data_IF_960298806474
#
_entry.id   IF_960298806474
#
_cell.length_a   1.000
_cell.length_b   1.000
_cell.length_c   1.000
_cell.angle_alpha   90.00
_cell.angle_beta   90.00
_cell.angle_gamma   90.00
#
_symmetry.space_group_name_H-M   'P 1'
#
loop_
_entity.id
_entity.type
_entity.pdbx_description
1 polymer ?
#
# COMPACT_ATOMS: atom_id res chain seq x y z
N UNK A 1 -20.27 19.64 17.82
CA UNK A 1 -18.82 19.85 17.14
C UNK A 1 -17.93 18.96 17.80
N UNK A 2 -16.70 18.66 17.39
CA UNK A 2 -15.83 17.62 17.85
C UNK A 2 -14.10 18.43 17.63
N UNK A 3 -13.44 18.18 19.04
CA UNK A 3 -11.87 19.03 18.28
C UNK A 3 -10.91 18.11 18.07
N UNK A 4 -10.39 18.25 16.86
CA UNK A 4 -9.35 17.00 16.25
C UNK A 4 -7.86 17.97 16.88
N UNK A 5 -7.25 17.63 17.87
CA UNK A 5 -5.98 17.38 17.59
C UNK A 5 -5.34 17.43 17.45
N UNK A 6 -4.20 17.85 16.48
CA UNK A 6 -3.20 17.43 15.46
C UNK A 6 -1.39 17.79 16.39
N UNK A 7 -0.89 16.67 16.84
CA UNK A 7 0.47 16.87 17.23
C UNK A 7 1.80 16.56 16.47
N UNK A 8 2.09 17.98 16.20
CA UNK A 8 2.96 17.74 14.89
C UNK A 8 4.29 18.26 15.51
N UNK A 9 5.13 17.44 14.86
CA UNK A 9 6.86 17.01 15.35
C UNK A 9 7.45 17.59 14.61
N UNK A 10 8.41 18.40 14.84
CA UNK A 10 9.18 19.05 13.75
C UNK A 10 9.80 18.09 12.73
N UNK A 11 9.88 18.64 11.40
CA UNK A 11 9.62 18.09 10.11
C UNK A 11 8.89 17.20 9.72
N UNK A 12 7.69 17.29 10.30
CA UNK A 12 6.22 16.34 9.95
C UNK A 12 6.16 16.76 8.13
N UNK A 13 5.36 15.44 7.72
CA UNK A 13 5.23 15.46 6.56
C UNK A 13 4.07 16.29 6.06
N UNK A 14 4.07 17.54 5.21
CA UNK A 14 2.96 18.34 5.07
C UNK A 14 1.90 17.65 4.25
N UNK A 15 1.93 17.04 3.21
CA UNK A 15 1.05 15.85 2.64
C UNK A 15 0.25 14.63 3.55
N UNK A 16 0.65 14.22 4.65
CA UNK A 16 0.43 13.54 5.82
C UNK A 16 -0.86 14.59 6.36
N UNK A 17 -0.38 15.47 6.95
CA UNK A 17 -0.94 16.86 8.05
C UNK A 17 -2.15 17.56 6.95
N UNK A 18 -2.24 17.52 6.12
CA UNK A 18 -3.20 18.46 5.22
C UNK A 18 -4.19 17.03 4.69
N UNK A 19 -3.95 15.74 4.33
CA UNK A 19 -4.77 14.65 4.11
C UNK A 19 -5.43 14.19 5.48
N UNK A 20 -5.14 14.49 6.47
CA UNK A 20 -5.52 14.31 7.91
C UNK A 20 -6.69 15.34 8.28
N UNK A 21 -6.44 16.92 7.84
CA UNK A 21 -7.05 17.90 8.19
C UNK A 21 -7.79 18.09 7.58
N UNK A 22 -7.35 18.63 6.17
CA UNK A 22 -8.51 19.05 4.83
C UNK A 22 -10.14 18.46 4.82
N UNK A 23 -10.65 16.88 4.86
CA UNK A 23 -11.38 16.22 5.35
C UNK A 23 -12.46 17.02 6.41
N UNK A 24 -11.85 17.25 7.73
CA UNK A 24 -13.01 17.60 8.61
C UNK A 24 -13.19 19.08 8.17
N UNK A 25 -12.64 19.62 7.59
CA UNK A 25 -13.05 21.43 6.63
C UNK A 25 -13.84 20.91 5.25
N UNK A 26 -13.79 20.22 4.66
CA UNK A 26 -14.65 19.99 4.08
C UNK A 26 -16.21 19.56 4.74
N UNK A 27 -16.20 18.48 5.32
CA UNK A 27 -17.13 18.13 5.95
C UNK A 27 -17.90 19.34 7.00
N UNK A 28 -17.47 19.88 7.20
CA UNK A 28 -18.11 21.54 8.03
C UNK A 28 -18.41 22.02 6.43
N UNK A 29 -17.70 22.06 5.68
CA UNK A 29 -18.38 23.11 4.90
C UNK A 29 -19.51 22.30 3.97
N UNK A 30 -19.36 21.34 3.58
CA UNK A 30 -20.36 20.47 3.18
C UNK A 30 -21.96 20.50 3.63
N UNK A 31 -22.12 20.24 4.87
CA UNK A 31 -22.84 20.20 5.93
C UNK A 31 -23.34 21.41 5.96
N UNK A 32 -22.53 22.78 6.25
CA UNK A 32 -23.23 23.64 6.35
C UNK A 32 -23.02 23.80 8.09
N UNK A 33 -22.63 23.35 8.58
CA UNK A 33 -22.55 23.34 10.29
C UNK A 33 -20.87 23.15 10.80
N UNK A 34 -20.82 23.63 11.88
CA UNK A 34 -19.30 23.25 12.75
C UNK A 34 -19.52 22.13 12.60
N UNK A 35 -18.95 21.02 12.36
CA UNK A 35 -19.07 19.44 13.14
C UNK A 35 -17.75 19.18 13.82
N UNK A 36 -16.31 19.54 13.30
CA UNK A 36 -15.28 19.57 13.36
C UNK A 36 -14.26 21.00 13.81
N UNK A 37 -13.43 20.62 14.62
CA UNK A 37 -12.63 21.84 14.92
C UNK A 37 -11.23 21.22 14.66
N UNK A 38 -10.49 21.60 13.95
CA UNK A 38 -8.83 21.24 14.15
C UNK A 38 -7.77 21.92 14.87
N UNK A 39 -7.16 21.61 15.59
CA UNK A 39 -6.15 22.18 16.54
C UNK A 39 -4.89 21.95 16.27
N UNK A 40 -4.29 22.68 16.47
CA UNK A 40 -2.26 22.68 16.25
C UNK A 40 -1.79 22.25 17.79
N UNK A 41 -1.08 20.99 17.80
CA UNK A 41 -0.53 21.34 19.19
C UNK A 41 1.06 20.99 18.95
N UNK A 42 2.52 21.55 19.71
CA UNK A 42 3.26 21.00 19.87
C UNK A 42 4.21 20.49 21.16
N UNK A 43 4.73 19.39 21.69
CA UNK A 43 5.41 20.20 23.01
C UNK A 43 5.39 21.18 23.74
N UNK A 44 6.21 22.07 22.89
CA UNK A 44 6.41 23.53 23.52
C UNK A 44 5.53 24.77 23.02
N UNK A 45 4.45 24.40 22.18
CA UNK A 45 3.89 25.93 21.02
C UNK A 45 4.83 26.07 20.18
N UNK A 46 4.20 27.27 19.80
CA UNK A 46 4.76 28.14 18.88
C UNK A 46 4.83 27.25 17.20
N UNK A 47 5.90 28.35 16.58
CA UNK A 47 5.93 28.04 15.03
C UNK A 47 6.67 26.16 14.47
N UNK A 48 6.24 25.17 13.76
CA UNK A 48 6.64 24.18 13.55
C UNK A 48 6.62 23.50 12.36
N UNK A 49 8.02 23.86 11.36
CA UNK A 49 7.91 23.22 10.07
C UNK A 49 8.10 22.25 9.77
N UNK A 50 7.25 21.90 8.70
CA UNK A 50 7.07 20.82 8.04
C UNK A 50 8.52 20.48 7.20
N UNK A 51 8.04 19.50 6.38
CA UNK A 51 9.14 18.71 5.38
C UNK A 51 9.53 19.67 4.31
N UNK A 52 8.39 20.61 3.51
CA UNK A 52 8.60 21.70 2.56
C UNK A 52 8.87 22.77 2.86
N UNK A 53 9.06 23.19 4.07
CA UNK A 53 9.49 24.47 4.78
C UNK A 53 8.40 25.23 4.82
N UNK A 54 6.82 24.88 4.75
CA UNK A 54 5.37 25.83 5.21
C UNK A 54 5.69 25.44 6.89
N UNK A 55 5.09 25.92 7.79
CA UNK A 55 5.27 26.28 8.96
C UNK A 55 3.49 26.31 9.48
N UNK A 56 3.23 25.25 10.89
CA UNK A 56 1.71 25.91 11.74
C UNK A 56 2.26 25.97 12.91
N UNK A 57 1.57 27.14 13.06
CA UNK A 57 1.22 28.15 14.62
C UNK A 57 0.44 27.03 15.45
N UNK A 58 1.55 26.17 16.47
CA UNK A 58 0.97 25.57 17.77
C UNK A 58 0.84 25.97 18.64
N UNK A 59 -0.16 25.06 19.40
CA UNK A 59 -0.47 25.13 20.90
C UNK A 59 0.78 24.34 21.81
N UNK A 60 0.93 24.87 23.40
CA UNK A 60 1.76 23.61 23.70
C UNK A 60 0.33 22.78 24.15
N UNK A 61 1.09 21.62 23.99
CA UNK A 61 0.21 20.21 24.29
C UNK A 61 0.06 20.46 26.00
N UNK A 62 0.25 21.70 26.75
CA UNK A 62 0.06 22.10 27.93
C UNK A 62 -0.78 21.22 29.06
N UNK A 63 -1.32 21.29 30.11
CA UNK A 63 -1.64 20.59 31.08
C UNK A 63 -3.47 21.00 31.37
N UNK A 64 -3.84 19.73 29.81
CA UNK A 64 -5.20 20.17 29.42
C UNK A 64 -6.22 19.23 30.87
N UNK A 65 -7.22 20.65 31.07
CA UNK A 65 -8.29 19.91 31.91
C UNK A 65 -9.32 20.05 31.31
N UNK A 66 -8.90 20.15 30.11
CA UNK A 66 -10.41 19.68 29.15
C UNK A 66 -11.17 18.37 28.55
N UNK A 67 -11.50 17.85 28.51
CA UNK A 67 -11.69 16.46 27.81
C UNK A 67 -11.59 16.36 26.51
N UNK A 68 -9.79 15.71 25.95
CA UNK A 68 -9.87 15.32 24.67
C UNK A 68 -10.25 14.99 24.48
N UNK A 69 -11.16 14.40 23.36
CA UNK A 69 -11.91 13.12 22.63
C UNK A 69 -10.68 12.98 21.39
N UNK A 70 -10.24 13.59 20.77
CA UNK A 70 -9.21 13.09 19.77
C UNK A 70 -7.75 13.94 19.42
N UNK A 71 -6.73 13.03 19.27
CA UNK A 71 -5.52 13.59 19.32
C UNK A 71 -4.70 12.51 18.44
N UNK A 72 -4.15 13.22 17.04
CA UNK A 72 -3.36 12.59 15.99
C UNK A 72 -2.06 12.98 16.09
N UNK A 73 -0.98 12.48 16.12
CA UNK A 73 0.60 12.58 16.16
C UNK A 73 1.01 12.22 14.65
N UNK A 74 1.27 13.70 14.18
CA UNK A 74 2.03 13.56 12.48
C UNK A 74 3.59 13.39 12.70
N UNK A 75 4.24 12.92 12.88
CA UNK A 75 5.64 12.68 12.67
C UNK A 75 6.28 12.38 11.31
N UNK A 76 7.49 12.90 10.54
CA UNK A 76 8.43 13.29 9.50
C UNK A 76 9.49 12.83 10.09
N UNK A 77 10.55 12.54 9.21
CA UNK A 77 11.70 12.95 8.57
C UNK A 77 11.96 11.37 9.41
N UNK A 78 13.61 11.49 10.58
CA UNK A 78 13.27 10.30 11.36
C UNK A 78 12.78 10.13 12.93
N UNK A 79 11.67 9.39 13.07
CA UNK A 79 10.79 9.38 14.33
C UNK A 79 11.79 8.98 15.29
N UNK A 80 12.76 8.03 14.98
CA UNK A 80 12.91 7.34 15.88
C UNK A 80 14.14 8.58 16.69
N UNK A 81 14.66 9.31 16.32
CA UNK A 81 15.35 10.69 16.66
C UNK A 81 15.09 11.98 17.34
N UNK A 82 13.97 11.69 17.70
CA UNK A 82 12.83 12.65 17.95
C UNK A 82 12.87 12.11 19.71
N UNK A 83 13.15 13.42 20.49
CA UNK A 83 13.07 13.70 21.72
C UNK A 83 11.48 13.75 22.02
N UNK A 84 11.16 12.38 22.90
CA UNK A 84 9.52 12.73 23.34
C UNK A 84 9.49 12.71 24.68
N UNK A 85 10.02 12.67 25.52
CA UNK A 85 10.06 12.02 26.87
C UNK A 85 8.60 12.95 27.64
N UNK A 86 8.61 14.75 27.08
CA UNK A 86 7.28 15.07 28.35
C UNK A 86 6.17 14.73 27.35
N UNK A 87 6.62 14.59 25.96
CA UNK A 87 4.99 14.02 24.67
C UNK A 87 4.61 12.61 25.38
N UNK A 88 5.28 11.97 25.73
CA UNK A 88 4.96 10.92 26.19
C UNK A 88 4.21 10.57 27.59
N UNK A 89 4.64 11.50 28.86
CA UNK A 89 3.93 11.34 29.91
C UNK A 89 2.57 12.03 29.88
N UNK A 90 2.27 13.13 28.75
CA UNK A 90 1.03 13.61 28.42
C UNK A 90 0.10 12.62 27.48
N UNK A 91 0.50 12.33 26.52
CA UNK A 91 0.03 10.91 25.67
C UNK A 91 -0.63 9.78 26.64
N UNK A 92 0.01 9.36 27.49
CA UNK A 92 -0.03 7.92 28.72
C UNK A 92 -1.30 8.60 29.71
N UNK A 93 -1.39 10.13 29.99
CA UNK A 93 -2.44 10.70 30.51
C UNK A 93 -3.68 10.75 29.53
N UNK A 94 -3.28 11.21 28.56
CA UNK A 94 -4.61 11.53 27.59
C UNK A 94 -5.18 9.75 27.37
N UNK A 95 -4.13 8.72 27.14
CA UNK A 95 -4.73 7.55 27.02
C UNK A 95 -5.72 7.05 27.96
N UNK A 96 -5.29 7.38 29.68
CA UNK A 96 -6.12 6.74 30.76
C UNK A 96 -7.74 7.40 30.94
N UNK A 97 -7.80 8.87 29.69
CA UNK A 97 -8.99 9.52 29.85
C UNK A 97 -9.88 8.70 28.95
N UNK A 98 -9.39 7.92 28.09
CA UNK A 98 -10.39 7.44 27.04
C UNK A 98 -9.67 8.15 25.71
N UNK A 99 -8.91 9.03 25.79
CA UNK A 99 -9.12 9.78 24.42
C UNK A 99 -8.57 8.63 22.91
N UNK A 100 -9.26 9.06 21.90
CA UNK A 100 -9.02 8.47 21.09
C UNK A 100 -7.42 9.10 20.18
N UNK A 101 -6.21 7.97 20.75
CA UNK A 101 -5.27 8.64 20.17
C UNK A 101 -4.37 7.70 18.75
N UNK A 102 -4.22 8.53 18.16
CA UNK A 102 -3.50 8.20 16.51
C UNK A 102 -2.42 8.41 16.24
N UNK A 103 -1.94 7.38 15.30
CA UNK A 103 -0.36 7.87 15.14
C UNK A 103 -0.14 7.90 13.03
N UNK A 104 0.70 8.96 12.57
CA UNK A 104 0.18 8.95 11.09
C UNK A 104 1.95 9.33 10.71
N UNK A 105 2.10 8.29 10.00
CA UNK A 105 3.30 8.40 9.45
C UNK A 105 4.45 7.83 10.20
N UNK A 106 5.15 8.77 10.60
CA UNK A 106 6.06 8.53 11.74
C UNK A 106 5.44 8.40 12.94
N UNK A 107 4.38 8.58 13.13
CA UNK A 107 3.29 8.96 14.63
C UNK A 107 3.37 7.84 14.99
N UNK A 108 3.11 6.70 14.83
CA UNK A 108 3.45 5.15 15.85
C UNK A 108 4.21 4.78 16.34
N UNK A 109 5.45 5.28 15.58
CA UNK A 109 6.69 5.26 16.37
C UNK A 109 6.90 6.03 17.75
N UNK A 110 6.19 7.40 17.60
CA UNK A 110 6.11 7.85 18.85
C UNK A 110 5.30 7.19 20.15
N UNK A 111 3.81 6.65 19.64
CA UNK A 111 3.05 6.23 20.49
C UNK A 111 3.61 4.49 20.59
N UNK A 112 4.41 3.98 19.92
CA UNK A 112 5.24 2.85 19.89
C UNK A 112 6.62 3.09 21.65
N UNK A 113 6.64 4.42 21.55
CA UNK A 113 8.05 4.71 22.88
C UNK A 113 7.19 5.02 23.63
N UNK A 114 6.01 5.54 23.47
CA UNK A 114 4.53 6.22 24.94
C UNK A 114 4.44 4.87 25.36
N UNK A 115 4.60 3.63 24.94
CA UNK A 115 3.48 2.10 25.28
C UNK A 115 2.36 2.14 25.29
N UNK A 116 1.85 3.07 24.04
CA UNK A 116 0.70 2.90 23.62
C UNK A 116 0.18 2.04 22.98
N UNK A 117 0.87 1.33 22.13
CA UNK A 117 0.82 -0.05 21.12
C UNK A 117 0.40 -0.97 21.60
N UNK A 118 0.80 -1.63 22.84
CA UNK A 118 1.08 -3.02 23.08
C UNK A 118 -0.49 -3.28 23.62
N UNK A 119 -0.48 -4.78 22.66
CA UNK A 119 -1.86 -5.17 22.67
C UNK A 119 -2.96 -4.73 21.73
N UNK A 120 -2.40 -3.93 21.01
CA UNK A 120 -3.01 -3.10 19.74
C UNK A 120 -2.58 -3.59 18.45
N UNK A 121 -3.88 -3.51 17.69
CA UNK A 121 -3.30 -3.37 16.31
C UNK A 121 -3.24 -2.17 15.73
N UNK A 122 -1.89 -1.80 14.64
CA UNK A 122 -1.38 -1.10 14.37
C UNK A 122 -0.65 -1.05 13.30
N UNK A 123 -0.42 -0.27 12.24
CA UNK A 123 0.52 0.13 11.23
C UNK A 123 1.23 1.55 11.69
N UNK A 124 2.36 1.28 10.71
CA UNK A 124 3.62 2.65 10.89
C UNK A 124 3.88 2.36 9.22
N UNK A 125 4.22 4.09 8.64
CA UNK A 125 4.56 3.92 7.47
C UNK A 125 5.84 2.88 7.16
N UNK A 126 5.67 2.19 6.17
CA UNK A 126 6.83 0.92 5.42
C UNK A 126 8.27 1.74 5.97
N UNK A 127 8.70 2.21 5.59
CA UNK A 127 10.17 2.83 5.65
C UNK A 127 10.25 2.46 7.26
N UNK A 128 9.80 2.68 8.33
CA UNK A 128 9.69 2.86 9.32
C UNK A 128 9.47 1.32 10.20
N UNK A 129 9.14 0.60 9.53
CA UNK A 129 8.38 -0.86 10.17
C UNK A 129 9.65 -1.71 10.12
N UNK A 130 11.24 -1.88 9.73
CA UNK A 130 12.18 -2.57 10.24
C UNK A 130 12.54 -2.45 11.21
N UNK A 131 12.85 -0.67 11.24
CA UNK A 131 13.47 -0.61 12.57
C UNK A 131 12.87 -0.40 13.77
N UNK A 132 11.37 -0.15 13.56
CA UNK A 132 10.09 -0.30 14.66
C UNK A 132 10.26 -1.92 15.49
N UNK A 133 10.77 -2.93 14.57
CA UNK A 133 10.57 -4.01 14.92
C UNK A 133 12.14 -4.61 15.36
N UNK A 134 13.17 -3.79 15.20
CA UNK A 134 14.25 -3.83 15.55
C UNK A 134 14.20 -2.92 17.28
N UNK A 135 13.58 -2.37 17.48
CA UNK A 135 13.72 -1.27 18.87
C UNK A 135 12.68 -2.05 19.82
N UNK A 136 11.04 -2.40 19.25
CA UNK A 136 10.34 -2.97 19.82
C UNK A 136 9.46 -4.76 18.78
N UNK A 137 11.24 -5.57 19.99
CA UNK A 137 10.36 -6.92 18.78
C UNK A 137 9.25 -7.49 19.33
N UNK A 138 8.50 -7.24 20.57
CA UNK A 138 7.07 -7.45 20.48
C UNK A 138 5.70 -6.46 19.85
N UNK A 139 6.09 -5.66 19.42
CA UNK A 139 5.16 -5.15 18.10
C UNK A 139 5.38 -5.57 16.66
N UNK A 140 4.01 -5.62 16.60
CA UNK A 140 4.17 -6.89 14.96
C UNK A 140 3.17 -5.56 14.15
N UNK A 141 3.76 -4.41 13.66
CA UNK A 141 2.61 -4.07 12.72
C UNK A 141 2.08 -4.31 11.54
N UNK A 142 1.06 -3.97 11.19
CA UNK A 142 0.55 -4.18 10.08
C UNK A 142 0.72 -3.82 8.83
N UNK A 143 0.85 -4.98 7.81
CA UNK A 143 1.06 -3.78 6.43
C UNK A 143 0.21 -3.42 5.76
N UNK A 144 -0.69 -2.65 6.39
CA UNK A 144 -2.13 -1.84 5.81
C UNK A 144 -1.96 -0.19 6.10
N UNK A 145 -3.16 0.48 5.09
CA UNK A 145 -3.04 2.28 4.77
C UNK A 145 -3.16 2.67 5.90
N UNK A 146 -4.05 2.07 6.61
CA UNK A 146 -4.72 2.44 8.27
C UNK A 146 -5.29 1.23 8.97
N UNK A 147 -5.03 1.20 10.32
CA UNK A 147 -5.42 0.60 11.15
C UNK A 147 -6.67 1.03 12.71
N UNK A 148 -8.05 0.82 12.59
CA UNK A 148 -8.43 1.57 14.25
C UNK A 148 -8.79 0.00 14.26
N UNK A 149 -8.35 0.17 15.84
CA UNK A 149 -8.01 -0.59 16.88
C UNK A 149 -8.93 0.45 18.18
N UNK A 150 -10.29 0.05 18.35
CA UNK A 150 -10.27 0.86 19.41
C UNK A 150 -10.43 2.48 19.82
N UNK A 151 -10.00 2.47 20.70
CA UNK A 151 -9.29 3.56 21.19
C UNK A 151 -8.04 4.75 20.12
N UNK A 152 -7.67 3.45 18.92
CA UNK A 152 -6.11 3.58 18.69
C UNK A 152 -6.45 3.75 16.69
N UNK A 153 -5.97 5.32 16.14
CA UNK A 153 -5.96 5.16 14.72
C UNK A 153 -4.92 5.35 14.19
N UNK A 154 -4.44 4.52 13.52
CA UNK A 154 -2.94 4.32 12.83
C UNK A 154 -2.54 4.36 11.45
N UNK A 155 -1.84 5.31 10.93
CA UNK A 155 -1.56 5.34 9.55
C UNK A 155 -0.36 5.63 8.48
N UNK A 156 -0.77 5.06 7.63
CA UNK A 156 0.75 4.87 6.85
C UNK A 156 0.98 5.65 6.35
N UNK A 157 0.41 7.25 6.37
CA UNK A 157 0.87 8.76 5.62
C UNK A 157 0.64 8.89 4.48
N UNK A 158 1.54 9.87 3.87
CA UNK A 158 0.84 10.56 2.29
C UNK A 158 -0.25 11.09 2.87
N UNK A 159 -0.95 10.20 1.54
CA UNK A 159 -2.43 10.16 1.19
C UNK A 159 -3.61 9.13 2.11
N UNK A 160 -2.74 8.59 2.68
CA UNK A 160 -3.39 7.37 3.60
C UNK A 160 -4.37 7.98 4.37
N UNK A 161 -3.59 9.37 5.02
CA UNK A 161 -4.83 9.57 6.41
C UNK A 161 -6.36 10.38 5.66
N UNK A 162 -6.56 10.58 4.36
CA UNK A 162 -7.30 10.34 3.63
C UNK A 162 -8.49 9.92 3.43
N UNK A 163 -7.81 8.90 3.48
CA UNK A 163 -9.13 7.51 3.38
C UNK A 163 -9.49 7.34 4.78
N UNK A 164 -8.64 7.33 6.08
CA UNK A 164 -8.81 7.17 7.50
C UNK A 164 -9.57 7.86 7.94
N UNK A 165 -9.67 9.12 7.48
CA UNK A 165 -10.35 9.97 8.00
C UNK A 165 -12.19 10.30 7.26
N UNK A 166 -11.89 9.48 6.07
CA UNK A 166 -13.14 9.61 5.75
C UNK A 166 -13.79 8.20 6.30
N UNK A 167 -13.21 7.40 7.00
CA UNK A 167 -13.82 5.89 7.66
C UNK A 167 -14.62 6.96 8.81
N UNK A 168 -13.55 7.54 9.99
CA UNK A 168 -13.92 8.23 10.84
C UNK A 168 -15.32 8.97 10.62
N UNK A 169 -15.17 10.03 9.53
CA UNK A 169 -16.38 10.72 9.02
C UNK A 169 -17.72 9.87 9.10
N UNK A 170 -17.72 8.52 8.29
CA UNK A 170 -18.54 7.87 7.68
C UNK A 170 -18.80 7.14 8.90
N UNK A 171 -17.87 6.63 9.76
CA UNK A 171 -18.73 5.99 11.15
C UNK A 171 -19.69 7.02 11.83
N UNK A 172 -19.35 8.28 12.09
CA UNK A 172 -19.86 9.13 12.93
C UNK A 172 -21.04 9.74 12.32
N UNK A 173 -20.97 10.54 11.15
CA UNK A 173 -22.29 11.02 10.28
C UNK A 173 -22.80 10.08 9.43
N UNK A 174 -22.44 9.00 8.82
CA UNK A 174 -22.69 8.19 7.82
C UNK A 174 -22.21 8.41 6.55
N UNK A 175 -22.84 7.54 5.28
CA UNK A 175 -21.60 7.39 4.64
C UNK A 175 -22.01 8.37 3.25
N UNK A 176 -23.01 9.02 3.89
CA UNK A 176 -23.99 10.49 2.38
C UNK A 176 -22.41 11.71 2.78
N UNK A 177 -22.19 11.83 3.73
CA UNK A 177 -21.59 13.29 4.16
C UNK A 177 -20.05 12.86 3.57
N UNK A 178 -19.86 11.41 4.33
CA UNK A 178 -18.45 10.72 4.16
C UNK A 178 -18.10 10.65 2.41
N UNK A 179 -19.28 10.09 1.42
CA UNK A 179 -19.26 10.11 0.06
C UNK A 179 -19.03 11.73 -0.71
N UNK A 180 -19.90 12.53 -0.03
CA UNK A 180 -19.54 14.28 -0.87
C UNK A 180 -18.10 14.49 -0.67
N UNK A 181 -17.72 14.16 0.93
CA UNK A 181 -16.21 15.14 1.16
C UNK A 181 -15.32 13.54 0.44
N UNK A 182 -15.71 12.94 0.04
CA UNK A 182 -14.92 12.35 -0.93
C UNK A 182 -14.78 12.76 -2.29
N UNK A 183 -15.89 13.32 -2.56
CA UNK A 183 -16.06 13.69 -3.77
C UNK A 183 -15.42 14.97 -4.36
N UNK A 184 -15.65 15.82 -3.10
CA UNK A 184 -15.15 17.10 -2.72
C UNK A 184 -13.50 17.06 -3.28
N UNK A 185 -12.86 16.21 -3.21
CA UNK A 185 -11.19 16.32 -3.36
C UNK A 185 -11.30 15.55 -4.50
N UNK A 186 -12.06 15.12 -5.35
CA UNK A 186 -11.74 14.33 -6.72
C UNK A 186 -11.59 13.00 -6.27
N UNK A 187 -11.12 12.25 -5.26
CA UNK A 187 -10.96 11.04 -4.69
C UNK A 187 -12.19 9.86 -4.68
N UNK A 188 -12.08 9.55 -5.97
CA UNK A 188 -13.53 9.09 -6.16
C UNK A 188 -13.09 7.65 -5.97
N UNK A 189 -12.13 6.72 -5.51
CA UNK A 189 -12.03 5.55 -4.98
C UNK A 189 -11.51 5.73 -3.96
N UNK A 190 -12.34 6.01 -3.09
CA UNK A 190 -11.86 5.68 -1.38
C UNK A 190 -11.02 4.05 -1.25
N UNK A 191 -9.53 4.11 -0.85
CA UNK A 191 -9.01 2.94 -0.47
C UNK A 191 -9.13 2.02 0.85
N UNK A 192 -9.59 0.93 0.82
CA UNK A 192 -10.35 0.17 1.95
C UNK A 192 -8.99 0.08 2.89
N UNK A 193 -9.37 -0.19 4.21
CA UNK A 193 -7.56 -0.12 5.10
C UNK A 193 -7.11 -1.53 4.77
N UNK A 194 -7.45 -2.57 4.36
CA UNK A 194 -6.74 -3.33 3.91
C UNK A 194 -5.77 -3.76 2.90
N UNK A 195 -6.14 -2.36 1.99
CA UNK A 195 -4.78 -2.46 0.89
C UNK A 195 -3.88 -1.94 1.54
N UNK A 196 -2.55 -2.55 0.83
CA UNK A 196 -1.20 -2.65 0.86
C UNK A 196 -0.41 -1.24 1.01
N UNK A 197 0.47 -0.90 1.64
CA UNK A 197 1.10 0.28 1.57
C UNK A 197 1.83 0.89 0.70
N UNK A 198 2.30 -0.33 -0.21
CA UNK A 198 3.16 -0.60 -1.36
C UNK A 198 3.15 -2.00 -2.08
N UNK A 199 3.06 -2.26 -3.00
CA UNK A 199 3.02 -3.45 -3.98
C UNK A 199 4.43 -3.67 -4.34
N UNK A 200 5.17 -4.55 -2.93
CA UNK A 200 6.74 -4.65 -3.53
C UNK A 200 6.32 -6.19 -3.48
N UNK A 201 7.03 -6.61 -4.60
CA UNK A 201 7.97 -7.93 -4.69
C UNK A 201 7.87 -8.26 -3.35
N UNK A 202 7.67 -9.81 -2.38
CA UNK A 202 8.43 -10.43 -1.51
C UNK A 202 9.75 -9.87 -1.17
N UNK A 203 10.82 -9.43 -2.30
CA UNK A 203 12.45 -8.96 -2.39
C UNK A 203 12.66 -7.45 -2.33
N UNK A 204 11.39 -7.00 -2.18
CA UNK A 204 11.99 -5.34 -2.10
C UNK A 204 12.35 -4.31 -3.41
N UNK A 205 12.19 -4.85 -3.82
CA UNK A 205 12.20 -4.10 -5.34
C UNK A 205 11.13 -3.78 -5.87
N UNK A 206 11.07 -2.56 -6.20
CA UNK A 206 10.34 -1.36 -6.94
C UNK A 206 10.06 -1.99 -8.33
N UNK A 207 8.96 -2.47 -8.69
CA UNK A 207 8.53 -3.24 -9.74
C UNK A 207 7.69 -1.95 -10.84
N UNK A 208 8.01 -1.52 -12.29
CA UNK A 208 7.37 -0.98 -13.00
C UNK A 208 5.67 -0.91 -12.79
N UNK A 209 5.31 -0.25 -13.07
CA UNK A 209 3.99 -0.12 -12.48
C UNK A 209 3.39 -0.94 -13.34
N UNK A 210 3.47 -0.93 -14.83
CA UNK A 210 2.69 -1.62 -15.70
C UNK A 210 3.29 -3.59 -15.63
N UNK A 211 4.71 -3.74 -14.56
CA UNK A 211 4.47 -5.20 -14.46
C UNK A 211 3.45 -5.42 -13.19
N UNK A 212 3.42 -4.61 -12.14
CA UNK A 212 2.25 -4.57 -11.28
C UNK A 212 0.91 -5.27 -11.50
N UNK A 213 0.40 -4.07 -12.26
CA UNK A 213 -0.94 -4.35 -13.23
C UNK A 213 -0.69 -5.98 -13.92
N UNK A 214 0.08 -6.01 -14.95
CA UNK A 214 0.60 -7.20 -15.74
C UNK A 214 0.00 -8.37 -14.55
N UNK A 215 1.36 -8.49 -13.10
CA UNK A 215 0.92 -9.36 -12.23
C UNK A 215 -0.37 -9.66 -11.70
N UNK A 216 -0.87 -8.56 -11.43
CA UNK A 216 -2.43 -8.55 -10.89
C UNK A 216 -3.59 -9.02 -11.36
N UNK A 217 -3.48 -8.92 -13.23
CA UNK A 217 -4.18 -9.54 -14.07
C UNK A 217 -3.81 -11.18 -14.47
N UNK A 218 -2.92 -11.63 -14.16
CA UNK A 218 -2.21 -12.95 -14.20
C UNK A 218 -2.74 -13.42 -13.10
N UNK A 219 -3.07 -13.19 -11.81
CA UNK A 219 -3.51 -13.69 -10.45
C UNK A 219 -5.13 -13.69 -10.54
N UNK A 220 -5.76 -12.39 -10.79
CA UNK A 220 -6.88 -12.63 -11.11
C UNK A 220 -7.17 -13.25 -12.61
N UNK A 221 -6.69 -13.94 -13.00
CA UNK A 221 -7.01 -14.89 -14.48
C UNK A 221 -6.26 -16.31 -14.53
N UNK A 222 -6.47 -16.59 -13.40
CA UNK A 222 -5.80 -17.92 -13.17
C UNK A 222 -6.15 -19.22 -14.23
N UNK A 223 -7.32 -19.49 -13.64
CA UNK A 223 -7.58 -20.68 -14.65
C UNK A 223 -8.22 -20.39 -16.29
N UNK A 224 -7.78 -18.69 -16.87
CA UNK A 224 -8.12 -18.70 -17.96
C UNK A 224 -7.02 -17.74 -18.58
N UNK A 225 -5.84 -18.15 -18.61
CA UNK A 225 -4.68 -17.10 -18.38
C UNK A 225 -4.93 -16.39 -20.00
N UNK A 226 -4.41 -15.03 -19.86
CA UNK A 226 -4.41 -14.12 -20.90
C UNK A 226 -2.77 -14.08 -21.41
N UNK A 227 -3.06 -13.83 -23.00
CA UNK A 227 -1.65 -14.02 -23.62
C UNK A 227 -0.67 -12.96 -23.19
N UNK A 228 0.21 -12.53 -23.73
CA UNK A 228 1.47 -11.82 -23.59
C UNK A 228 0.43 -10.43 -24.24
N UNK A 229 0.17 -10.76 -25.74
CA UNK A 229 -0.63 -9.50 -26.18
C UNK A 229 -1.82 -8.90 -25.75
N UNK A 230 -2.68 -9.55 -24.88
CA UNK A 230 -3.84 -9.41 -24.37
C UNK A 230 -3.11 -8.51 -23.26
N UNK A 231 -2.24 -9.23 -21.94
CA UNK A 231 -1.34 -8.35 -20.88
C UNK A 231 -1.03 -7.61 -21.36
N UNK A 232 -0.37 -7.14 -22.21
CA UNK A 232 0.14 -5.97 -23.23
C UNK A 232 -0.60 -4.71 -23.20
N UNK A 233 -1.54 -5.23 -24.31
CA UNK A 233 -3.08 -4.56 -24.87
C UNK A 233 -3.71 -3.59 -23.39
N UNK A 234 -4.26 -4.82 -22.03
CA UNK A 234 -4.42 -4.11 -21.19
C UNK A 234 -3.66 -3.38 -20.04
N UNK A 235 -2.38 -3.67 -20.35
CA UNK A 235 -1.36 -2.60 -19.53
C UNK A 235 -0.78 -1.02 -20.40
N UNK A 236 -1.33 -0.80 -21.77
CA UNK A 236 -1.23 0.02 -22.68
C UNK A 236 -0.03 0.04 -23.26
N UNK A 237 1.25 -0.94 -23.10
CA UNK A 237 2.73 -1.12 -23.85
C UNK A 237 2.45 -2.15 -24.80
N UNK A 238 3.75 -1.91 -25.26
CA UNK A 238 4.06 -2.79 -26.48
C UNK A 238 4.20 -4.25 -25.22
N UNK A 239 4.22 -5.86 -26.56
CA UNK A 239 4.42 -7.58 -25.40
C UNK A 239 6.41 -7.22 -25.46
N UNK A 240 6.64 -6.48 -26.55
CA UNK A 240 8.80 -6.10 -26.09
C UNK A 240 8.73 -5.18 -24.79
N UNK A 241 8.19 -4.38 -24.66
CA UNK A 241 8.19 -3.42 -23.29
C UNK A 241 7.97 -4.15 -22.11
N UNK A 242 6.86 -5.09 -22.19
CA UNK A 242 6.38 -5.73 -21.35
C UNK A 242 7.47 -6.84 -20.48
N UNK A 243 7.82 -7.41 -21.95
CA UNK A 243 8.76 -8.46 -21.46
C UNK A 243 9.84 -7.42 -21.39
N UNK A 244 10.37 -6.56 -21.76
CA UNK A 244 11.49 -6.13 -21.17
C UNK A 244 11.61 -5.72 -19.24
N UNK A 245 9.98 -5.28 -19.11
CA UNK A 245 10.48 -5.04 -17.56
C UNK A 245 10.34 -6.24 -17.13
N UNK A 246 9.73 -6.97 -17.32
CA UNK A 246 9.48 -8.35 -16.43
C UNK A 246 11.13 -8.97 -16.57
N UNK A 247 12.10 -8.74 -17.28
CA UNK A 247 13.62 -9.25 -16.84
C UNK A 247 14.08 -8.35 -16.60
N UNK A 248 13.81 -6.90 -16.46
CA UNK A 248 14.66 -6.15 -15.65
C UNK A 248 14.12 -5.97 -14.27
N UNK A 249 12.80 -6.70 -14.27
CA UNK A 249 12.71 -6.17 -12.83
C UNK A 249 12.32 -7.44 -11.81
N UNK A 250 12.24 -8.69 -12.43
CA UNK A 250 12.15 -9.97 -12.04
C UNK A 250 12.79 -11.12 -12.42
N UNK A 251 13.96 -10.55 -13.23
CA UNK A 251 15.02 -11.50 -14.06
C UNK A 251 14.25 -12.73 -14.48
N UNK A 252 13.24 -12.41 -15.43
CA UNK A 252 12.32 -13.49 -15.76
C UNK A 252 11.21 -13.17 -16.62
N UNK A 253 11.23 -14.19 -18.11
CA UNK A 253 9.92 -13.40 -18.59
C UNK A 253 8.70 -13.71 -18.45
N UNK A 254 7.92 -13.09 -19.51
CA UNK A 254 6.59 -13.04 -18.55
C UNK A 254 5.54 -14.46 -18.27
N UNK A 255 6.16 -15.32 -19.43
CA UNK A 255 5.23 -16.39 -19.56
C UNK A 255 5.80 -17.33 -18.48
N UNK A 256 7.02 -17.25 -18.20
CA UNK A 256 7.80 -18.26 -16.94
C UNK A 256 7.07 -17.61 -15.99
N UNK A 257 6.99 -16.35 -15.29
CA UNK A 257 6.40 -15.66 -14.34
C UNK A 257 4.70 -16.08 -13.71
N UNK A 258 3.88 -16.28 -15.00
CA UNK A 258 2.62 -17.13 -15.55
C UNK A 258 2.49 -18.10 -14.78
N UNK A 259 3.61 -18.79 -15.53
CA UNK A 259 3.83 -20.17 -15.00
C UNK A 259 3.57 -20.24 -13.63
N UNK A 260 5.01 -19.81 -13.18
CA UNK A 260 4.78 -19.68 -11.42
C UNK A 260 3.53 -19.25 -10.58
N UNK A 261 2.94 -18.09 -11.07
CA UNK A 261 1.62 -17.73 -10.32
C UNK A 261 1.10 -19.11 -10.09
N UNK A 262 0.78 -19.73 -11.43
CA UNK A 262 -0.17 -20.96 -11.68
C UNK A 262 -0.15 -22.52 -10.81
N UNK A 263 1.25 -22.62 -10.56
CA UNK A 263 1.91 -23.38 -10.09
C UNK A 263 1.70 -23.24 -8.78
N UNK A 264 1.96 -21.87 -8.56
CA UNK A 264 2.15 -21.71 -6.73
C UNK A 264 0.67 -22.11 -6.44
N UNK A 265 -0.48 -21.45 -7.14
CA UNK A 265 -2.07 -21.58 -6.31
C UNK A 265 -2.20 -23.31 -6.72
N UNK A 266 -1.80 -24.22 -7.69
CA UNK A 266 -2.00 -25.22 -7.79
C UNK A 266 -1.06 -25.89 -6.49
N UNK A 267 -0.22 -25.53 -5.91
CA UNK A 267 0.50 -26.23 -4.61
C UNK A 267 -0.50 -26.24 -4.16
N UNK A 268 -1.04 -24.71 -3.64
CA UNK A 268 -2.06 -24.08 -2.50
C UNK A 268 -3.24 -25.17 -2.37
N UNK A 269 -3.88 -25.51 -3.36
CA UNK A 269 -4.76 -26.26 -3.91
C UNK A 269 -4.60 -27.80 -3.41
N UNK A 270 -3.52 -28.55 -3.72
CA UNK A 270 -2.96 -29.45 -3.34
C UNK A 270 -3.08 -29.89 -1.62
N UNK A 271 -2.81 -28.80 -1.37
CA UNK A 271 -2.54 -28.66 0.26
C UNK A 271 -3.75 -28.46 1.13
N UNK A 272 -4.75 -27.75 0.29
CA UNK A 272 -6.59 -27.03 1.09
C UNK A 272 -7.06 -27.24 0.59
N UNK A 273 -7.53 -28.05 -0.42
CA UNK A 273 -8.48 -28.42 -1.51
C UNK A 273 -8.55 -30.10 -1.30
N UNK A 274 -9.41 -30.71 -1.01
CA UNK A 274 -10.20 -32.17 -1.40
C UNK A 274 -10.20 -32.32 -3.28
N UNK A 275 -10.38 -31.50 -4.54
CA UNK A 275 -10.13 -31.57 -5.66
C UNK A 275 -9.23 -32.86 -6.03
N UNK A 276 -9.49 -32.70 -6.87
CA UNK A 276 -8.51 -33.97 -8.20
C UNK A 276 -7.28 -33.57 -8.64
N UNK A 277 -6.52 -34.16 -9.23
CA UNK A 277 -5.51 -33.67 -9.80
C UNK A 277 -5.83 -33.22 -11.60
N UNK A 278 -6.42 -33.47 -11.84
CA UNK A 278 -6.98 -33.13 -13.29
C UNK A 278 -7.42 -32.27 -12.64
N UNK A 279 -8.81 -32.10 -11.78
CA UNK A 279 -9.53 -30.60 -11.39
C UNK A 279 -8.72 -29.54 -11.34
N UNK A 280 -7.43 -29.81 -10.51
CA UNK A 280 -6.59 -28.63 -9.39
C UNK A 280 -5.76 -28.13 -11.32
N UNK A 281 -5.53 -29.08 -12.26
CA UNK A 281 -4.71 -28.44 -13.41
C UNK A 281 -5.91 -27.67 -14.04
N UNK A 282 -6.66 -27.75 -14.27
CA UNK A 282 -7.73 -27.19 -14.88
C UNK A 282 -8.41 -26.02 -14.00
N UNK A 283 -8.13 -25.43 -12.71
CA UNK A 283 -8.88 -24.82 -12.08
C UNK A 283 -7.26 -23.70 -11.91
N UNK A 284 -6.39 -24.25 -12.62
CA UNK A 284 -4.91 -23.59 -12.52
C UNK A 284 -4.55 -22.98 -14.34
N UNK A 285 -5.39 -23.44 -14.85
CA UNK A 285 -5.62 -22.99 -16.50
C UNK A 285 -4.51 -24.00 -17.75
N UNK A 286 -4.15 -25.10 -16.99
CA UNK A 286 -4.04 -26.12 -17.92
C UNK A 286 -4.21 -26.92 -18.58
N UNK A 287 -4.17 -26.81 -20.04
CA UNK A 287 -5.27 -27.49 -20.82
C UNK A 287 -5.22 -28.82 -20.78
N UNK A 288 -4.19 -30.07 -19.99
CA UNK A 288 -4.33 -31.49 -19.55
C UNK A 288 -3.54 -31.30 -18.01
N UNK A 289 -4.22 -32.75 -17.25
CA UNK A 289 -3.13 -33.09 -16.50
C UNK A 289 -2.28 -33.41 -16.52
N UNK A 290 -1.42 -34.20 -17.91
CA UNK A 290 -0.29 -34.80 -18.26
C UNK A 290 0.93 -32.89 -18.13
N UNK A 291 0.09 -32.06 -18.66
CA UNK A 291 1.38 -30.72 -19.14
C UNK A 291 1.39 -30.06 -17.92
N UNK A 292 -0.20 -30.18 -16.78
CA UNK A 292 0.13 -29.88 -15.71
C UNK A 292 1.56 -30.66 -14.55
N UNK A 293 1.27 -31.98 -14.60
CA UNK A 293 2.04 -32.85 -13.95
C UNK A 293 2.94 -32.60 -14.51
N UNK A 294 3.94 -32.46 -15.74
CA UNK A 294 5.38 -32.27 -15.97
C UNK A 294 5.68 -30.71 -15.22
N UNK A 295 4.94 -29.89 -15.55
CA UNK A 295 5.48 -28.94 -15.30
C UNK A 295 5.34 -28.62 -13.64
N UNK A 296 4.85 -29.24 -12.88
CA UNK A 296 5.04 -28.99 -11.39
C UNK A 296 6.33 -29.83 -11.02
N UNK A 297 6.60 -31.25 -11.70
CA UNK A 297 7.57 -31.85 -11.43
C UNK A 297 8.51 -30.83 -12.22
N UNK A 298 8.70 -30.48 -12.97
CA UNK A 298 9.92 -29.79 -13.17
C UNK A 298 10.26 -28.74 -12.67
N UNK A 299 9.41 -28.05 -11.74
CA UNK A 299 9.41 -26.88 -10.81
C UNK A 299 9.62 -27.28 -9.47
N UNK A 300 9.58 -28.32 -8.98
CA UNK A 300 8.65 -28.96 -7.79
C UNK A 300 9.98 -29.84 -7.47
N UNK A 301 10.05 -30.82 -8.71
CA UNK A 301 11.66 -32.19 -8.39
C UNK A 301 10.09 -33.35 -7.87
N UNK A 302 9.48 -33.35 -7.46
CA UNK A 302 8.12 -34.12 -7.73
C UNK A 302 7.33 -33.78 -8.16
N UNK A 303 6.11 -34.83 -8.35
CA UNK A 303 4.71 -34.99 -8.57
C UNK A 303 3.64 -34.58 -7.85
N UNK A 304 2.63 -33.81 -8.69
CA UNK A 304 1.20 -33.22 -7.67
C UNK A 304 0.76 -34.84 -6.90
N UNK A 305 0.59 -35.84 -7.54
CA UNK A 305 0.46 -36.88 -6.11
C UNK A 305 1.41 -36.96 -4.91
N UNK A 306 2.57 -36.99 -5.37
CA UNK A 306 3.32 -36.89 -4.18
C UNK A 306 3.24 -35.66 -2.93
N UNK A 307 3.30 -34.76 -3.76
CA UNK A 307 2.94 -33.58 -2.90
C UNK A 307 1.76 -33.76 -2.03
N UNK A 308 0.57 -34.10 -2.35
CA UNK A 308 -0.25 -34.39 -1.90
C UNK A 308 -0.15 -35.12 -0.54
N UNK A 309 0.50 -36.37 -1.24
CA UNK A 309 0.20 -37.29 -0.13
C UNK A 309 1.54 -37.11 1.39
N UNK A 310 2.39 -36.03 0.91
CA UNK A 310 3.23 -35.23 1.75
C UNK A 310 2.57 -34.50 2.74
N UNK A 311 1.59 -34.31 2.92
CA UNK A 311 0.78 -32.92 3.62
C UNK A 311 0.58 -32.85 5.47
N UNK A 312 1.92 -32.95 6.08
CA UNK A 312 2.20 -33.08 7.26
C UNK A 312 3.80 -33.21 7.68
N UNK A 313 4.96 -32.87 6.27
CA UNK A 313 6.92 -32.38 6.47
C UNK A 313 6.94 -31.30 5.56
N UNK A 314 7.56 -29.60 6.02
CA UNK A 314 7.91 -29.05 5.28
C UNK A 314 9.84 -29.47 4.93
N UNK A 315 10.22 -29.17 3.93
CA UNK A 315 11.79 -28.86 3.47
C UNK A 315 11.48 -28.05 2.35
N UNK A 316 11.52 -26.70 2.87
CA UNK A 316 11.65 -25.66 1.57
C UNK A 316 13.05 -26.03 1.12
N UNK A 317 13.55 -26.35 0.11
CA UNK A 317 14.81 -26.40 -1.00
C UNK A 317 15.10 -26.17 -1.50
N UNK A 318 14.26 -24.39 -2.01
CA UNK A 318 14.48 -23.63 -2.95
C UNK A 318 15.31 -22.34 -2.31
N UNK A 319 15.90 -22.19 -0.83
CA UNK A 319 16.46 -21.03 -0.23
C UNK A 319 18.28 -21.18 -1.01
N UNK A 320 18.38 -22.34 -1.43
CA UNK A 320 19.76 -22.81 -1.59
C UNK A 320 20.67 -22.86 -2.25
N UNK A 321 20.05 -22.45 -3.63
CA UNK A 321 20.08 -22.43 -5.08
C UNK A 321 20.87 -21.13 -5.45
N UNK A 322 20.35 -19.71 -4.73
CA UNK A 322 21.18 -18.50 -5.47
C UNK A 322 22.20 -18.46 -5.36
N UNK A 323 23.07 -19.15 -4.63
CA UNK A 323 24.51 -18.52 -4.71
C UNK A 323 25.53 -19.63 -5.72
N UNK A 324 24.74 -19.98 -6.59
CA UNK A 324 25.75 -21.49 -7.39
C UNK A 324 25.60 -20.73 -8.94
N UNK A 325 25.11 -20.10 -9.73
CA UNK A 325 25.02 -19.90 -11.06
C UNK A 325 25.30 -18.34 -11.55
N UNK A 326 26.42 -17.91 -10.68
CA UNK A 326 27.00 -16.75 -11.36
C UNK A 326 28.72 -17.38 -11.70
N UNK A 327 28.69 -18.29 -12.62
CA UNK A 327 30.17 -18.85 -13.55
C UNK A 327 29.76 -19.50 -14.57
N UNK A 328 30.51 -19.16 -15.37
CA UNK A 328 29.89 -19.37 -17.26
C UNK A 328 30.66 -20.68 -17.07
N UNK A 329 30.20 -21.79 -17.91
CA UNK A 329 30.41 -22.70 -18.09
C UNK A 329 31.18 -22.56 -19.63
N UNK A 330 32.17 -23.54 -19.98
CA UNK A 330 32.38 -23.47 -21.19
C UNK A 330 32.87 -24.10 -22.08
N UNK A 331 32.84 -23.86 -23.42
CA UNK A 331 32.18 -24.79 -24.42
C UNK A 331 33.05 -25.81 -24.59
N UNK A 332 32.62 -27.76 -24.30
CA UNK A 332 33.25 -28.55 -25.03
C UNK A 332 33.92 -28.73 -26.47
N UNK A 333 34.82 -28.12 -27.08
CA UNK A 333 35.06 -28.17 -28.40
C UNK A 333 36.02 -27.28 -28.63
N UNK A 334 37.15 -27.18 -27.89
CA UNK A 334 38.61 -26.64 -28.11
C UNK A 334 39.57 -27.21 -27.54
N UNK A 335 39.91 -28.89 -27.41
CA UNK A 335 41.49 -28.85 -26.34
C UNK A 335 41.59 -29.88 -27.86
N UNK A 336 42.52 -29.99 -28.75
CA UNK A 336 43.56 -30.44 -29.20
C UNK A 336 45.14 -29.66 -29.41
N UNK A 337 46.12 -29.80 -29.25
CA UNK A 337 47.38 -29.31 -29.42
C UNK A 337 47.41 -27.46 -28.39
N UNK A 338 48.38 -27.18 -27.54
CA UNK A 338 49.96 -27.75 -27.95
C UNK A 338 50.54 -27.56 -26.85
N UNK A 339 51.64 -27.74 -25.66
CA UNK A 339 52.46 -27.11 -24.57
C UNK A 339 53.28 -26.85 -25.39
N UNK A 340 54.71 -25.84 -24.50
CA UNK A 340 55.45 -25.36 -24.24
C UNK A 340 55.48 -23.54 -23.92
N UNK A 341 55.97 -22.84 -23.49
CA UNK A 341 56.37 -23.19 -22.42
C UNK A 341 57.20 -21.58 -21.38
N UNK A 342 57.78 -21.30 -20.61
CA UNK A 342 58.76 -20.59 -19.97
C UNK A 342 58.47 -19.28 -19.80
N UNK A 343 58.39 -17.87 -18.90
CA UNK A 343 59.07 -17.60 -18.02
C UNK A 343 59.85 -15.84 -18.12
N UNK A 344 59.95 -15.09 -17.40
CA UNK A 344 60.56 -13.86 -17.20
C UNK A 344 60.12 -12.55 -17.85
N UNK A 345 59.82 -12.08 -16.41
CA UNK A 345 60.27 -10.66 -16.00
C UNK A 345 60.88 -9.49 -16.46
N UNK A 346 60.33 -8.53 -16.23
CA UNK A 346 61.14 -7.07 -15.52
C UNK A 346 60.43 -5.41 -15.30
N UNK A 347 60.65 -5.54 -14.37
CA UNK A 347 60.79 -3.85 -13.74
C UNK A 347 60.01 -2.72 -14.13
N UNK A 348 59.24 -2.37 -13.42
CA UNK A 348 59.04 -0.22 -13.58
C UNK A 348 60.39 0.46 -12.78
N UNK A 349 60.17 1.56 -13.28
CA UNK A 349 59.35 2.63 -12.64
C UNK A 349 59.25 3.99 -13.00
N UNK A 350 58.54 4.79 -12.62
CA UNK A 350 58.57 5.62 -11.83
C UNK A 350 58.39 7.33 -12.34
N UNK A 351 57.41 7.76 -12.19
CA UNK A 351 57.51 9.11 -11.44
C UNK A 351 55.97 10.23 -11.93
N UNK A 352 55.62 10.38 -10.71
CA UNK A 352 54.52 11.81 -10.61
C UNK A 352 55.88 12.80 -9.29
N UNK A 353 55.77 14.03 -9.66
CA UNK A 353 54.13 14.65 -9.04
C UNK A 353 54.21 16.46 -9.36
N UNK A 354 52.79 17.02 -8.94
CA UNK A 354 53.01 18.19 -8.50
C UNK A 354 51.95 19.23 -9.72
N UNK A 355 51.59 20.09 -9.07
CA UNK A 355 50.53 20.37 -8.05
C UNK A 355 49.79 21.99 -8.84
N UNK A 356 48.60 22.37 -8.15
CA UNK A 356 47.74 23.60 -8.45
C UNK A 356 47.49 24.20 -9.46
N UNK A 357 46.54 25.09 -9.69
CA UNK A 357 46.06 26.34 -8.63
C UNK A 357 44.58 26.72 -9.55
N UNK A 358 43.78 27.51 -8.79
CA UNK A 358 42.66 27.89 -9.14
C UNK A 358 42.52 29.47 -9.78
N UNK A 359 41.26 30.09 -9.94
CA UNK A 359 40.36 31.12 -10.72
C UNK A 359 41.10 32.06 -11.59
N UNK A 360 39.97 33.25 -12.34
CA UNK A 360 38.87 33.05 -12.28
C UNK A 360 38.42 34.03 -13.36
N UNK A 361 37.07 33.90 -13.97
CA UNK A 361 36.43 35.25 -14.36
C UNK A 361 36.30 35.78 -15.91
N UNK A 362 35.25 35.97 -16.77
CA UNK A 362 34.82 36.42 -17.72
C UNK A 362 33.28 37.08 -17.76
N UNK A 363 32.69 37.88 -17.73
CA UNK A 363 31.73 38.64 -17.99
C UNK A 363 30.68 38.74 -19.74
N UNK A 364 29.60 38.34 -20.07
CA UNK A 364 29.09 38.48 -20.81
C UNK A 364 27.73 39.16 -21.07
N UNK A 365 26.57 39.71 -20.86
CA UNK A 365 25.37 40.96 -21.12
C UNK A 365 25.62 40.59 -22.76
N UNK A 366 24.17 40.30 -23.10
CA UNK A 366 23.50 41.17 -24.09
C UNK A 366 21.91 40.69 -24.44
N UNK A 367 21.20 41.56 -24.47
CA UNK A 367 19.82 42.13 -24.71
C UNK A 367 19.04 41.15 -25.20
N UNK A 368 17.72 41.41 -25.04
CA UNK A 368 16.72 41.70 -25.24
C UNK A 368 16.35 41.55 -26.53
N UNK A 369 15.21 41.04 -26.86
CA UNK A 369 14.21 41.20 -28.07
C UNK A 369 12.46 40.46 -28.52
N UNK A 370 12.20 40.93 -27.86
CA UNK A 370 10.28 40.87 -27.81
C UNK A 370 10.32 41.89 -29.36
N UNK A 371 9.36 40.48 -30.21
CA UNK A 371 8.61 41.31 -31.38
C UNK A 371 7.30 40.71 -31.66
N UNK A 372 5.89 40.71 -31.91
CA UNK A 372 5.26 40.13 -31.80
C UNK A 372 4.36 40.35 -33.55
N UNK A 373 3.55 39.15 -33.57
CA UNK A 373 2.60 38.92 -34.66
C UNK A 373 2.26 39.12 -36.03
N UNK A 374 1.29 39.31 -36.94
CA UNK A 374 -0.27 38.00 -36.52
C UNK A 374 -0.61 37.25 -37.80
N UNK A 375 -1.52 36.82 -37.58
CA UNK A 375 -2.62 36.51 -38.55
C UNK A 375 -2.99 35.01 -39.07
N UNK A 376 -3.74 34.33 -39.74
CA UNK A 376 -4.64 34.93 -39.81
C UNK A 376 -5.96 32.78 -39.96
N UNK A 377 -7.12 33.18 -40.16
CA UNK A 377 -8.52 32.10 -40.07
C UNK A 377 -8.44 31.35 -39.27
N UNK A 378 -9.66 30.98 -38.35
CA UNK A 378 -10.90 31.02 -38.47
C UNK A 378 -11.14 30.06 -39.94
N UNK A 379 -12.48 29.11 -39.53
CA UNK A 379 -13.12 28.83 -39.44
C UNK A 379 -14.19 27.20 -39.03
N UNK A 380 -15.10 27.03 -38.29
CA UNK A 380 -16.25 25.82 -39.20
C UNK A 380 -15.65 24.04 -38.74
N UNK A 381 -16.70 23.92 -37.61
CA UNK A 381 -17.87 22.74 -37.84
C UNK A 381 -17.58 21.49 -37.67
N UNK A 382 -18.15 21.07 -36.21
CA UNK A 382 -18.41 19.38 -36.01
C UNK A 382 -19.24 18.95 -36.92
N UNK A 383 -19.17 17.79 -37.12
CA UNK A 383 -20.74 17.07 -36.78
C UNK A 383 -20.40 15.67 -35.89
N UNK A 384 -21.92 15.86 -35.56
CA UNK A 384 -22.46 14.46 -34.83
C UNK A 384 -22.51 13.37 -35.19
N UNK A 385 -22.28 12.12 -34.78
CA UNK A 385 -22.66 10.97 -34.93
C UNK A 385 -22.78 9.96 -34.59
N UNK A 386 -23.57 9.33 -33.67
CA UNK A 386 -24.40 8.32 -32.79
C UNK A 386 -23.94 7.45 -33.62
N UNK A 387 -23.97 6.26 -32.64
CA UNK A 387 -23.83 5.02 -32.03
C UNK A 387 -22.49 3.73 -31.49
N UNK A 388 -23.63 2.86 -30.93
CA UNK A 388 -23.58 2.78 -29.69
C UNK A 388 -22.72 1.95 -28.98
N UNK A 389 -22.45 2.17 -27.43
CA UNK A 389 -21.73 1.76 -26.37
C UNK A 389 -22.43 0.21 -26.07
N UNK A 390 -21.76 -0.84 -26.36
CA UNK A 390 -22.57 -2.14 -26.15
C UNK A 390 -22.23 -2.24 -24.27
N UNK A 391 -23.66 -2.33 -23.57
CA UNK A 391 -23.62 -2.36 -22.48
C UNK A 391 -23.01 -4.02 -22.14
N UNK A 392 -22.21 -4.29 -21.60
CA UNK A 392 -21.73 -5.49 -20.90
C UNK A 392 -22.52 -5.46 -19.48
N UNK A 393 -23.92 -6.19 -19.83
CA UNK A 393 -25.00 -6.56 -18.46
C UNK A 393 -23.92 -7.44 -17.30
N UNK A 394 -23.49 -6.66 -15.55
CA UNK A 394 -23.24 -7.14 -15.18
C UNK A 394 -24.04 -8.00 -14.38
N UNK A 395 -24.69 -9.16 -14.73
CA UNK A 395 -25.25 -9.60 -13.81
C UNK A 395 -24.42 -10.54 -12.58
N UNK A 396 -25.37 -10.67 -11.37
CA UNK A 396 -24.62 -11.45 -10.26
C UNK A 396 -24.54 -12.40 -10.55
N UNK A 397 -23.43 -13.44 -10.13
CA UNK A 397 -23.60 -14.53 -9.91
C UNK A 397 -24.27 -15.41 -9.08
N UNK A 398 -25.27 -15.90 -8.89
CA UNK A 398 -26.24 -16.49 -7.83
C UNK A 398 -25.49 -17.75 -7.10
N UNK A 399 -24.75 -17.69 -6.20
CA UNK A 399 -24.92 -18.99 -5.82
C UNK A 399 -26.11 -19.74 -5.37
N UNK A 400 -26.44 -20.80 -5.79
CA UNK A 400 -27.76 -21.93 -5.31
C UNK A 400 -26.88 -22.17 -3.94
N UNK A 401 -28.01 -21.95 -2.72
CA UNK A 401 -28.05 -23.00 -1.17
C UNK A 401 -29.64 -23.28 -1.08
N UNK A 402 -29.74 -24.59 -1.51
CA UNK A 402 -30.78 -25.25 -0.81
C UNK A 402 -30.43 -26.67 -0.65
N UNK A 403 -30.99 -27.32 0.38
CA UNK A 403 -31.30 -27.74 1.42
C UNK A 403 -30.84 -29.21 2.27
N UNK A 404 -30.79 -29.31 3.50
CA UNK A 404 -31.92 -28.31 4.34
C UNK A 404 -31.63 -29.19 5.96
N UNK A 405 -32.65 -28.73 6.53
CA UNK A 405 -32.86 -29.64 7.98
C UNK A 405 -32.40 -29.22 9.55
N UNK A 406 -33.20 -28.53 10.22
CA UNK A 406 -33.04 -28.53 11.43
C UNK A 406 -33.21 -27.18 12.41
N UNK A 407 -34.73 -26.85 12.58
CA UNK A 407 -35.71 -26.22 13.08
C UNK A 407 -35.29 -26.52 14.94
N UNK A 408 -35.17 -25.33 15.45
CA UNK A 408 -35.83 -25.37 17.25
C UNK A 408 -35.58 -23.95 17.45
N UNK A 409 -36.97 -23.76 17.63
CA UNK A 409 -37.42 -22.20 18.54
C UNK A 409 -36.43 -21.72 19.61
N UNK A 410 -36.21 -20.53 19.72
CA UNK A 410 -36.25 -19.84 21.11
C UNK A 410 -36.65 -18.70 21.17
N UNK A 411 -37.76 -17.80 21.76
CA UNK A 411 -38.35 -16.56 21.15
C UNK A 411 -38.10 -15.77 22.42
N UNK A 412 -37.45 -14.91 23.09
CA UNK A 412 -37.64 -13.81 24.35
C UNK A 412 -39.59 -13.39 24.34
N UNK A 413 -39.94 -13.65 25.39
CA UNK A 413 -41.07 -12.53 25.45
C UNK A 413 -40.98 -10.89 25.81
N UNK A 414 -41.78 -10.15 25.05
CA UNK A 414 -41.90 -9.21 25.52
C UNK A 414 -42.79 -8.80 26.44
N UNK A 415 -42.37 -7.60 27.17
CA UNK A 415 -42.83 -6.90 28.62
C UNK A 415 -44.21 -6.55 28.19
N UNK A 416 -45.03 -6.82 28.96
CA UNK A 416 -46.68 -6.52 29.11
C UNK A 416 -46.64 -4.91 29.08
N UNK A 417 -47.35 -4.41 28.71
CA UNK A 417 -47.70 -2.75 28.96
C UNK A 417 -49.73 -3.08 29.17
N UNK A 418 -50.02 -3.00 30.14
CA UNK A 418 -51.62 -2.68 30.15
C UNK A 418 -52.17 -0.95 29.53
N UNK A 419 -53.26 -1.47 28.72
CA UNK A 419 -54.09 -0.65 28.30
C UNK A 419 -54.71 0.63 29.50
N UNK A 420 -54.55 1.86 29.12
CA UNK A 420 -55.62 2.58 30.01
C UNK A 420 -56.58 3.30 28.51
N UNK A 421 -57.56 3.75 28.49
CA UNK A 421 -58.40 4.16 27.28
C UNK A 421 -58.83 5.48 27.53
N UNK A 422 -58.63 6.29 26.64
CA UNK A 422 -59.09 7.79 26.58
C UNK A 422 -60.08 7.92 26.12
N UNK A 423 -61.36 8.67 26.32
CA UNK A 423 -62.33 9.06 25.14
C UNK A 423 -62.14 10.36 24.84
N UNK A 424 -62.65 10.72 23.66
CA UNK A 424 -62.62 11.95 22.73
C UNK A 424 -64.01 11.61 22.46
N UNK A 425 -65.14 12.58 21.87
CA UNK A 425 -64.68 14.09 21.74
C UNK A 425 -65.96 15.03 22.38
N UNK A 426 -65.69 16.52 22.71
CA UNK A 426 -66.15 18.02 22.02
C UNK A 426 -65.94 18.67 23.24
N UNK A 427 -65.67 19.97 22.38
CA UNK A 427 -66.10 21.25 23.24
C UNK A 427 -64.89 21.54 24.22
#
# INVERSE_FOLDING_TARGET
MQTFRFLLTPNFAMMSAASAIEPLRAANYISGETLYEPLYVSGSGGPVSSSCGAYFDTQPMGDHQEDVENLFVIAGGNPFALEIDEISAQLRRLDRHGTLIGGISGGAVVLARAGLLKNRRFTVHWEHMEALREEFPMLTPEKRLFVLDRDRATCAGGVAPLDMMYALIQARHGLELATEVSNWFIHTHVRPAEDEQRLIDSDGIMLHPKVLVAIRLMEDHIAEPLSLEQLARICGISPRQLQRHFHSDLDRSVVQHYLRIRLSKAEELLRQSRLSITEIAFATGFASQSNFARAFRNAYGESPSQRRAEGGAVKTWWVTKIRRNGGSHPNPRAEKKELIGANKSRTAPGRSPSRFRTRPGGRGRVRTGLQGNPGLFDDMSFPVGMAPFVQISQKPVRWLRETGHGLAKIIPRTTGETHKPIPNPSA
#
